data_IF_536853866216
#
_entry.id   IF_536853866216
#
_cell.length_a   1.000
_cell.length_b   1.000
_cell.length_c   1.000
_cell.angle_alpha   90.00
_cell.angle_beta   90.00
_cell.angle_gamma   90.00
#
_symmetry.space_group_name_H-M   'P 1'
#
loop_
_entity.id
_entity.type
_entity.pdbx_description
1 polymer ?
#
# COMPACT_ATOMS: atom_id res chain seq x y z
N UNK A 1 -46.20 -44.58 28.64
CA UNK A 1 -45.32 -44.94 27.94
C UNK A 1 -44.94 -42.90 27.61
N UNK A 2 -43.55 -43.17 27.96
CA UNK A 2 -42.99 -41.64 28.29
C UNK A 2 -43.14 -40.64 26.29
N UNK A 3 -43.63 -39.66 26.70
CA UNK A 3 -43.43 -38.51 26.00
C UNK A 3 -42.27 -37.96 26.02
N UNK A 4 -41.26 -37.98 25.28
CA UNK A 4 -40.34 -37.02 25.35
C UNK A 4 -40.59 -35.69 24.67
N UNK A 5 -40.76 -34.61 25.15
CA UNK A 5 -40.35 -33.35 24.66
C UNK A 5 -39.40 -32.67 24.40
N UNK A 6 -38.67 -32.21 22.93
CA UNK A 6 -37.58 -31.74 22.64
C UNK A 6 -37.38 -30.48 23.38
N UNK A 7 -36.35 -30.21 23.71
CA UNK A 7 -35.71 -28.76 24.33
C UNK A 7 -35.95 -27.66 23.62
N UNK A 8 -36.67 -26.73 23.81
CA UNK A 8 -36.76 -25.96 22.28
C UNK A 8 -35.49 -24.84 22.49
N UNK A 9 -34.79 -24.79 21.23
CA UNK A 9 -33.82 -23.60 21.19
C UNK A 9 -33.99 -21.94 21.28
N UNK A 10 -33.74 -21.21 22.10
CA UNK A 10 -33.60 -19.52 22.05
C UNK A 10 -33.69 -19.10 20.90
N UNK A 11 -34.20 -17.92 20.10
CA UNK A 11 -34.25 -17.01 19.34
C UNK A 11 -33.07 -16.27 18.93
N UNK A 12 -32.15 -16.31 18.42
CA UNK A 12 -31.33 -14.68 18.23
C UNK A 12 -29.54 -15.31 18.42
N UNK A 13 -29.14 -15.68 17.42
CA UNK A 13 -27.85 -14.96 17.32
C UNK A 13 -27.40 -14.24 15.87
N UNK A 14 -26.94 -12.92 16.43
CA UNK A 14 -26.88 -12.13 15.28
C UNK A 14 -26.47 -13.12 13.52
N UNK A 15 -26.98 -13.38 12.69
CA UNK A 15 -26.76 -13.79 11.67
C UNK A 15 -25.02 -12.86 11.10
N UNK A 16 -24.01 -13.75 11.64
CA UNK A 16 -22.55 -13.24 10.55
C UNK A 16 -22.99 -12.72 9.02
N UNK A 17 -23.40 -11.33 8.75
CA UNK A 17 -23.21 -10.61 7.61
C UNK A 17 -21.98 -11.46 6.82
N UNK A 18 -21.98 -12.15 6.12
CA UNK A 18 -20.97 -12.48 5.10
C UNK A 18 -20.63 -11.26 4.46
N UNK A 19 -19.13 -11.27 5.32
CA UNK A 19 -18.77 -10.26 4.68
C UNK A 19 -17.77 -10.31 3.45
N UNK A 20 -18.80 -9.24 2.91
CA UNK A 20 -18.72 -9.45 1.02
C UNK A 20 -17.27 -8.77 0.62
N UNK A 21 -16.57 -9.69 0.13
CA UNK A 21 -15.39 -9.40 -0.32
C UNK A 21 -15.49 -7.76 -1.30
N UNK A 22 -14.32 -6.94 -0.82
CA UNK A 22 -14.77 -5.96 -1.37
C UNK A 22 -14.29 -5.79 -3.00
N UNK A 23 -15.48 -5.07 -3.91
CA UNK A 23 -15.12 -5.16 -5.52
C UNK A 23 -14.09 -4.59 -5.43
N UNK A 24 -12.97 -4.79 -6.82
CA UNK A 24 -11.48 -3.95 -6.99
C UNK A 24 -12.16 -2.70 -6.87
N UNK A 25 -13.08 -1.97 -7.11
CA UNK A 25 -13.79 -0.66 -7.35
C UNK A 25 -14.16 0.27 -6.11
N UNK A 26 -14.16 -0.40 -4.92
CA UNK A 26 -14.27 0.31 -3.63
C UNK A 26 -12.99 0.55 -3.06
N UNK A 27 -12.11 0.45 -3.56
CA UNK A 27 -10.43 0.59 -2.92
C UNK A 27 -10.18 2.16 -3.32
N UNK A 28 -10.08 2.73 -2.66
CA UNK A 28 -9.37 4.55 -2.80
C UNK A 28 -8.00 4.69 -4.30
N UNK A 29 -7.30 3.93 -3.83
CA UNK A 29 -6.36 3.52 -5.06
C UNK A 29 -6.78 3.53 -6.23
N UNK A 30 -7.33 2.65 -6.92
CA UNK A 30 -8.57 2.10 -7.68
C UNK A 30 -9.66 3.61 -8.58
N UNK A 31 -10.17 3.80 -7.63
CA UNK A 31 -11.14 5.09 -7.56
C UNK A 31 -9.97 6.41 -7.74
N UNK A 32 -9.02 6.62 -7.37
CA UNK A 32 -8.64 7.79 -7.56
C UNK A 32 -7.83 8.00 -8.75
N UNK A 33 -7.45 6.65 -9.26
CA UNK A 33 -6.64 6.26 -11.19
C UNK A 33 -7.71 6.56 -12.00
N UNK A 34 -9.16 6.11 -11.87
CA UNK A 34 -10.11 6.54 -12.44
C UNK A 34 -10.29 7.87 -12.71
N UNK A 35 -10.91 8.48 -11.45
CA UNK A 35 -10.88 9.71 -11.68
C UNK A 35 -10.09 10.66 -12.17
N UNK A 36 -8.51 10.69 -11.67
CA UNK A 36 -7.31 11.17 -12.59
C UNK A 36 -7.20 10.83 -14.08
N UNK A 37 -7.78 9.82 -14.47
CA UNK A 37 -8.00 9.51 -15.93
C UNK A 37 -9.46 9.90 -16.71
N UNK A 38 -10.42 10.22 -16.06
CA UNK A 38 -11.33 10.80 -16.65
C UNK A 38 -10.81 12.59 -16.53
N UNK A 39 -10.20 13.02 -15.65
CA UNK A 39 -9.86 14.13 -16.04
C UNK A 39 -8.60 15.06 -16.74
N UNK A 40 -7.87 13.37 -17.34
CA UNK A 40 -6.45 13.59 -18.22
C UNK A 40 -5.56 13.73 -17.81
N UNK A 41 -5.84 13.81 -16.02
CA UNK A 41 -4.07 14.02 -15.10
C UNK A 41 -3.26 12.89 -14.80
N UNK A 42 -1.91 13.15 -14.25
CA UNK A 42 -1.38 12.01 -14.25
C UNK A 42 -1.24 12.14 -12.64
N UNK A 43 -1.28 10.79 -11.94
CA UNK A 43 -1.00 10.88 -10.42
C UNK A 43 0.37 11.64 -10.17
N UNK A 44 0.09 12.12 -8.78
CA UNK A 44 1.41 12.37 -7.90
C UNK A 44 1.40 11.47 -6.86
N UNK A 45 2.07 11.28 -6.38
CA UNK A 45 2.53 10.12 -5.65
C UNK A 45 3.38 10.39 -4.41
N UNK A 46 3.66 10.61 -3.37
CA UNK A 46 4.22 11.30 -2.33
C UNK A 46 4.66 9.88 -1.76
N UNK A 47 6.02 9.69 -1.27
CA UNK A 47 6.81 8.89 -0.20
C UNK A 47 6.74 9.54 1.04
N UNK A 48 6.38 9.00 1.98
CA UNK A 48 7.08 9.36 3.63
C UNK A 48 7.95 8.26 4.43
N UNK A 49 8.69 8.59 5.38
CA UNK A 49 9.31 7.55 6.13
C UNK A 49 8.23 7.64 7.19
N UNK A 50 7.32 7.07 7.81
CA UNK A 50 6.93 7.49 9.17
C UNK A 50 7.34 7.23 10.53
N UNK A 51 6.94 8.30 11.05
CA UNK A 51 7.98 8.55 12.09
C UNK A 51 9.08 9.34 11.93
N UNK A 52 9.37 10.12 10.62
CA UNK A 52 10.49 10.85 10.87
C UNK A 52 10.18 12.22 10.52
N UNK A 53 10.47 13.12 11.20
CA UNK A 53 11.35 12.99 12.73
C UNK A 53 10.30 12.28 13.71
N UNK A 54 9.27 12.26 14.17
CA UNK A 54 8.52 11.86 14.59
C UNK A 54 6.66 11.42 13.94
N UNK A 55 5.78 10.54 14.34
CA UNK A 55 4.99 10.23 14.30
C UNK A 55 3.32 11.37 14.56
N UNK A 56 3.66 12.42 14.98
CA UNK A 56 2.71 13.90 14.66
C UNK A 56 3.18 14.62 13.68
N UNK A 57 4.37 14.64 13.17
CA UNK A 57 4.75 14.95 12.18
C UNK A 57 4.42 14.34 11.10
N UNK A 58 4.49 13.18 10.86
CA UNK A 58 3.73 12.53 9.73
C UNK A 58 2.20 12.46 9.37
N UNK A 59 1.95 12.63 10.36
CA UNK A 59 -0.05 12.64 10.22
C UNK A 59 0.19 14.43 9.72
N UNK A 60 0.59 15.84 10.02
CA UNK A 60 0.64 16.91 9.56
C UNK A 60 0.92 17.10 8.35
N UNK A 61 1.69 16.20 7.66
CA UNK A 61 2.63 16.36 6.86
C UNK A 61 1.51 15.58 6.11
N UNK A 62 1.29 14.47 5.94
CA UNK A 62 0.63 13.98 4.80
C UNK A 62 -1.02 14.79 4.68
N UNK A 63 -1.40 15.02 5.90
CA UNK A 63 -2.82 16.14 6.07
C UNK A 63 -2.78 17.10 5.43
N UNK A 64 -1.39 18.08 5.36
CA UNK A 64 -0.75 18.71 4.92
C UNK A 64 -0.59 18.94 3.08
N UNK A 65 -0.52 18.25 2.69
CA UNK A 65 -0.22 17.55 1.48
C UNK A 65 -1.60 17.07 0.84
N UNK A 66 -2.21 16.61 1.21
CA UNK A 66 -3.70 15.85 0.88
C UNK A 66 -4.70 17.07 0.60
N UNK A 67 -4.62 17.70 1.63
CA UNK A 67 -5.67 19.00 1.84
C UNK A 67 -4.85 20.17 1.65
N UNK A 68 -4.05 20.37 0.73
CA UNK A 68 -3.39 21.20 0.25
C UNK A 68 -4.37 22.53 -0.08
N UNK A 69 -4.26 23.64 -0.60
CA UNK A 69 -5.31 24.82 -0.89
C UNK A 69 -5.58 24.80 -1.77
N UNK A 70 -4.48 24.71 -2.52
CA UNK A 70 -4.35 24.76 -4.34
C UNK A 70 -4.70 23.21 -4.85
N UNK A 71 -5.88 22.92 -5.17
CA UNK A 71 -6.03 21.33 -5.84
C UNK A 71 -4.82 20.51 -6.54
N UNK A 72 -4.20 21.53 -7.57
CA UNK A 72 -3.22 21.41 -8.62
C UNK A 72 -1.60 20.82 -8.06
N UNK A 73 -1.80 20.87 -6.96
CA UNK A 73 -0.62 20.79 -5.71
C UNK A 73 -0.96 19.58 -4.74
N UNK A 74 -2.10 19.12 -4.51
CA UNK A 74 -2.43 17.91 -3.99
C UNK A 74 -1.92 16.62 -4.36
N UNK A 75 -1.43 15.85 -2.78
CA UNK A 75 -0.66 14.56 -3.34
C UNK A 75 -2.14 13.62 -3.81
N UNK A 76 -2.06 12.75 -4.66
CA UNK A 76 -3.04 11.54 -4.96
C UNK A 76 -3.25 10.70 -4.58
N UNK A 77 -1.98 10.09 -3.43
CA UNK A 77 -1.84 8.87 -2.95
C UNK A 77 -0.44 8.90 -2.18
N UNK A 78 -0.36 8.88 -1.07
CA UNK A 78 1.04 8.47 0.39
C UNK A 78 0.90 7.41 0.04
N UNK A 79 2.48 7.03 0.04
CA UNK A 79 3.77 6.31 0.39
C UNK A 79 3.75 6.19 1.78
N UNK A 80 3.18 5.36 2.51
CA UNK A 80 3.63 5.76 4.25
C UNK A 80 5.31 4.65 4.09
N UNK A 81 6.23 5.03 4.35
CA UNK A 81 7.74 4.06 4.34
C UNK A 81 7.22 3.49 6.08
N UNK A 82 6.94 2.18 6.40
CA UNK A 82 7.44 1.65 7.98
C UNK A 82 9.14 1.42 8.01
N UNK A 83 9.42 2.20 8.68
CA UNK A 83 10.77 2.01 8.90
C UNK A 83 11.25 0.58 9.58
N UNK A 84 12.40 0.26 9.04
CA UNK A 84 12.73 -1.03 8.88
C UNK A 84 14.65 -1.02 9.43
N UNK A 85 14.77 -1.93 10.05
CA UNK A 85 16.37 -1.90 10.34
C UNK A 85 17.60 -2.04 9.45
N UNK A 86 16.93 -2.89 8.77
CA UNK A 86 17.87 -2.95 7.43
C UNK A 86 17.53 -2.99 5.98
N UNK A 87 16.69 -1.69 5.75
CA UNK A 87 16.45 -1.36 4.85
C UNK A 87 17.16 -1.31 3.20
N UNK A 88 17.35 -2.88 3.30
CA UNK A 88 18.52 -2.84 1.84
C UNK A 88 18.16 -2.24 0.33
N UNK A 89 16.86 -2.48 0.14
CA UNK A 89 16.54 -1.72 -1.43
C UNK A 89 16.45 -0.45 -1.36
N UNK A 90 16.73 0.57 0.16
CA UNK A 90 16.46 1.95 -0.46
C UNK A 90 17.57 2.65 -0.48
N UNK A 91 17.61 4.01 -0.51
CA UNK A 91 18.70 5.15 -1.10
C UNK A 91 18.79 5.56 0.83
N UNK A 92 20.40 6.36 0.28
CA UNK A 92 21.12 6.48 1.52
C UNK A 92 19.61 8.13 2.11
N UNK A 93 19.12 8.76 1.49
CA UNK A 93 18.11 9.58 2.18
C UNK A 93 16.57 8.51 2.49
N UNK A 94 16.43 7.40 2.32
CA UNK A 94 15.25 6.78 3.04
C UNK A 94 15.84 5.93 3.83
N UNK A 95 17.79 5.66 3.60
CA UNK A 95 17.93 4.89 4.95
C UNK A 95 17.86 6.07 6.57
N UNK A 96 18.83 7.12 5.77
CA UNK A 96 18.86 8.31 7.18
C UNK A 96 17.26 8.49 7.78
N UNK A 97 16.73 8.29 6.73
CA UNK A 97 14.95 8.41 7.22
C UNK A 97 14.41 7.57 8.33
N UNK A 98 14.50 6.20 7.97
CA UNK A 98 14.00 4.91 8.69
C UNK A 98 15.18 5.35 10.46
N UNK A 99 16.67 5.81 10.01
CA UNK A 99 17.03 5.74 11.25
C UNK A 99 16.25 6.79 12.35
N UNK A 100 16.34 8.20 11.45
CA UNK A 100 15.47 8.83 12.53
C UNK A 100 14.60 8.65 13.15
N UNK A 101 13.18 7.63 12.23
CA UNK A 101 11.96 6.98 12.89
C UNK A 101 12.51 6.30 13.73
N UNK A 102 12.91 5.03 13.39
CA UNK A 102 13.16 3.99 14.75
C UNK A 102 13.86 4.95 16.27
N UNK A 103 15.00 5.92 16.07
CA UNK A 103 15.34 6.70 17.01
C UNK A 103 14.28 6.96 17.64
N UNK A 104 13.45 7.79 17.10
CA UNK A 104 12.61 8.47 17.88
C UNK A 104 11.03 7.36 18.74
N UNK A 105 11.54 6.02 18.15
CA UNK A 105 10.42 4.80 19.19
C UNK A 105 9.47 4.45 17.91
N UNK A 106 9.72 4.62 17.10
CA UNK A 106 8.43 4.27 15.85
C UNK A 106 8.31 2.94 15.61
N UNK A 107 6.85 2.72 15.80
CA UNK A 107 6.73 0.93 15.49
C UNK A 107 5.78 0.67 14.74
N UNK A 108 5.64 -0.58 14.30
CA UNK A 108 4.54 -0.23 13.27
C UNK A 108 2.95 -0.62 14.09
N UNK A 109 2.78 -0.64 14.79
CA UNK A 109 1.17 -0.22 15.96
C UNK A 109 1.29 1.23 16.11
N UNK A 110 2.66 2.06 16.28
CA UNK A 110 2.21 3.57 16.00
C UNK A 110 2.15 3.89 14.33
N UNK A 111 2.40 3.37 13.57
CA UNK A 111 2.11 3.84 12.57
C UNK A 111 0.99 3.47 12.14
N UNK A 112 0.64 2.12 12.25
CA UNK A 112 -1.22 2.00 12.27
C UNK A 112 -1.75 3.61 12.97
N UNK A 113 -1.64 3.64 13.93
CA UNK A 113 -2.44 4.69 14.72
C UNK A 113 -2.28 5.74 13.99
N UNK A 114 -0.97 6.43 13.55
CA UNK A 114 -0.91 7.36 12.91
C UNK A 114 -1.82 7.29 11.49
N UNK A 115 -1.92 6.42 11.12
CA UNK A 115 -2.79 5.95 9.47
C UNK A 115 -4.14 6.13 9.86
N UNK A 116 -4.79 6.09 11.01
CA UNK A 116 -5.97 6.57 11.58
C UNK A 116 -6.22 7.67 12.05
N UNK A 117 -5.41 8.50 12.39
CA UNK A 117 -5.60 9.90 12.80
C UNK A 117 -5.63 10.66 11.47
N UNK A 118 -4.66 10.25 10.63
CA UNK A 118 -4.63 11.04 8.51
C UNK A 118 -5.89 10.17 8.17
N UNK A 119 -6.43 9.30 8.44
CA UNK A 119 -8.01 8.48 8.00
C UNK A 119 -9.03 9.80 8.48
N UNK A 120 -8.85 10.12 9.76
CA UNK A 120 -9.90 11.03 10.13
C UNK A 120 -9.94 12.48 9.65
N UNK A 121 -8.98 12.63 9.25
CA UNK A 121 -8.53 13.79 8.58
C UNK A 121 -8.80 14.38 6.62
N UNK A 122 -8.49 13.00 6.44
CA UNK A 122 -8.52 13.02 4.61
C UNK A 122 -9.24 11.61 4.53
N UNK A 123 -9.49 11.42 3.03
CA UNK A 123 -10.12 10.74 2.44
C UNK A 123 -8.45 10.42 1.35
N UNK A 124 -7.61 10.71 1.46
CA UNK A 124 -6.50 10.92 0.27
C UNK A 124 -6.55 9.02 0.84
N UNK A 125 -6.10 8.60 -0.86
CA UNK A 125 -5.29 6.99 -0.51
C UNK A 125 -3.92 6.70 0.38
N UNK A 126 -3.83 5.26 1.23
CA UNK A 126 -2.72 5.50 1.57
C UNK A 126 -2.13 3.99 1.51
N UNK A 127 -1.22 3.79 1.25
CA UNK A 127 0.00 2.72 0.83
C UNK A 127 1.19 2.54 2.07
N UNK A 128 0.79 0.89 2.73
CA UNK A 128 2.32 0.49 3.04
C UNK A 128 3.17 0.27 2.17
N UNK A 129 4.74 1.19 2.20
CA UNK A 129 5.97 0.94 1.41
C UNK A 129 6.64 0.58 2.61
N UNK A 130 7.32 -1.01 2.53
CA UNK A 130 7.92 -2.04 3.96
C UNK A 130 8.02 -3.18 3.41
N UNK A 131 9.42 -3.78 4.10
CA UNK A 131 9.90 -5.13 4.12
C UNK A 131 9.01 -5.95 4.97
N UNK A 132 9.14 -7.55 4.14
CA UNK A 132 8.43 -8.29 4.56
C UNK A 132 8.55 -8.36 6.46
N UNK A 133 9.55 -8.38 6.95
CA UNK A 133 9.66 -9.05 8.35
C UNK A 133 8.54 -8.07 9.18
N UNK A 134 9.01 -6.62 9.10
CA UNK A 134 7.69 -5.90 9.68
C UNK A 134 6.74 -6.38 10.15
N UNK A 135 6.26 -6.68 8.87
CA UNK A 135 5.08 -7.10 8.97
C UNK A 135 4.76 -8.93 9.18
N UNK A 136 6.32 -9.41 9.34
CA UNK A 136 5.78 -10.82 10.08
C UNK A 136 5.96 -10.90 11.75
N UNK A 137 6.66 -9.91 11.82
CA UNK A 137 6.92 -9.96 13.48
C UNK A 137 5.68 -9.14 14.09
N UNK A 138 5.13 -8.31 13.48
CA UNK A 138 3.68 -7.91 14.11
C UNK A 138 2.73 -8.87 13.89
N UNK A 139 2.77 -9.88 12.88
CA UNK A 139 1.99 -10.97 12.25
C UNK A 139 1.46 -10.39 11.42
N UNK A 140 1.24 -11.17 10.42
CA UNK A 140 0.14 -11.05 9.00
C UNK A 140 -0.91 -11.29 8.95
N UNK A 141 -1.23 -11.72 9.67
CA UNK A 141 -3.10 -11.75 9.30
C UNK A 141 -3.70 -11.07 10.42
N UNK A 142 -3.12 -10.34 11.85
CA UNK A 142 -3.26 -9.43 13.14
C UNK A 142 -3.25 -7.85 11.78
N UNK A 143 -2.14 -7.58 11.13
CA UNK A 143 -1.65 -6.65 10.27
C UNK A 143 -2.33 -6.19 9.28
N UNK A 144 -2.77 -7.14 8.39
CA UNK A 144 -4.23 -6.93 7.45
C UNK A 144 -5.11 -6.48 8.06
N UNK A 145 -5.66 -7.26 8.93
CA UNK A 145 -6.98 -6.80 9.59
C UNK A 145 -6.49 -5.10 10.07
N UNK A 146 -5.72 -4.83 10.99
CA UNK A 146 -5.50 -3.57 11.67
C UNK A 146 -4.65 -2.27 10.46
N UNK A 147 -4.46 -2.62 9.87
CA UNK A 147 -3.84 -2.01 8.59
C UNK A 147 -5.76 -1.48 7.93
N UNK A 148 -6.32 -2.27 7.84
CA UNK A 148 -7.61 -1.80 7.18
C UNK A 148 -8.25 -1.12 7.79
N UNK A 149 -8.65 -1.68 9.25
CA UNK A 149 -9.80 -1.22 10.49
C UNK A 149 -8.67 0.48 10.29
N UNK A 150 -6.98 0.88 10.59
CA UNK A 150 -6.65 2.26 10.66
C UNK A 150 -7.32 2.67 9.12
N UNK A 151 -7.38 1.92 8.23
CA UNK A 151 -8.03 3.10 6.82
C UNK A 151 -6.95 3.41 5.69
N UNK A 152 -5.84 1.94 5.78
CA UNK A 152 -5.20 1.60 5.26
C UNK A 152 -5.93 1.63 3.74
N UNK A 153 -5.26 1.56 2.39
CA UNK A 153 -6.16 1.12 1.40
C UNK A 153 -4.84 0.17 0.63
N UNK A 154 -3.33 -0.01 0.62
CA UNK A 154 -2.93 -0.92 0.23
C UNK A 154 -1.43 -1.38 0.84
N UNK A 155 -0.78 -2.27 0.11
CA UNK A 155 0.52 -2.59 1.05
C UNK A 155 1.73 -3.21 -0.72
N UNK A 156 2.58 -2.84 -0.39
CA UNK A 156 3.50 -2.48 -1.24
C UNK A 156 4.97 -3.63 -0.36
N UNK A 157 5.15 -4.35 -1.07
CA UNK A 157 5.84 -5.31 -0.50
C UNK A 157 7.21 -5.47 -0.76
N UNK A 158 8.44 -4.92 -0.67
CA UNK A 158 9.79 -4.59 -1.37
C UNK A 158 10.78 -5.94 -1.75
N UNK A 159 10.40 -7.25 -0.95
CA UNK A 159 11.28 -8.21 -0.90
C UNK A 159 10.59 -9.25 -0.94
N UNK A 160 9.49 -9.25 -1.08
CA UNK A 160 8.49 -10.41 -1.69
C UNK A 160 7.15 -10.24 -2.81
N UNK A 161 8.18 -10.98 -3.84
CA UNK A 161 7.42 -11.08 -4.76
C UNK A 161 5.91 -11.54 -4.69
N UNK A 162 4.64 -11.49 -5.83
CA UNK A 162 3.43 -11.99 -5.75
C UNK A 162 3.58 -13.69 -6.01
N UNK A 163 4.64 -14.52 -6.54
CA UNK A 163 4.14 -15.72 -6.78
C UNK A 163 4.87 -16.49 -5.54
N UNK A 164 6.09 -16.27 -4.31
CA UNK A 164 6.68 -16.71 -3.23
C UNK A 164 6.16 -16.84 -2.16
N UNK A 165 4.77 -16.25 -1.83
CA UNK A 165 4.21 -16.28 -0.98
C UNK A 165 2.37 -15.58 -1.35
N UNK A 166 1.61 -16.76 -2.07
CA UNK A 166 0.27 -16.47 -2.27
C UNK A 166 -0.56 -16.75 -1.12
N UNK A 167 -0.54 -17.26 -0.15
CA UNK A 167 -1.39 -16.93 1.03
C UNK A 167 -0.76 -15.89 1.77
N UNK A 168 0.19 -15.06 2.07
CA UNK A 168 0.03 -13.70 2.51
C UNK A 168 -0.25 -13.11 1.42
N UNK A 169 -0.33 -12.63 0.19
CA UNK A 169 -0.94 -12.25 -0.53
C UNK A 169 -2.68 -12.11 -0.82
N UNK A 170 -2.64 -13.25 -0.19
CA UNK A 170 -4.51 -13.35 -0.93
C UNK A 170 -4.98 -13.15 0.58
N UNK A 171 -4.31 -13.35 1.67
CA UNK A 171 -4.94 -12.47 2.87
C UNK A 171 -4.85 -11.57 2.94
N UNK A 172 -3.85 -10.83 2.71
CA UNK A 172 -4.26 -9.23 2.31
C UNK A 172 -5.17 -8.78 1.16
N UNK A 173 -5.35 -9.43 0.10
CA UNK A 173 -6.34 -8.89 -0.75
C UNK A 173 -7.82 -9.49 -0.13
N UNK A 174 -7.78 -10.30 0.76
CA UNK A 174 -9.35 -10.60 1.42
C UNK A 174 -9.53 -9.97 2.54
N UNK A 175 -8.32 -9.01 3.01
CA UNK A 175 -8.56 -8.27 4.17
C UNK A 175 -9.26 -6.89 2.79
N UNK A 176 -8.89 -6.48 1.93
CA UNK A 176 -9.06 -5.54 1.35
C UNK A 176 -8.27 -4.33 0.98
N UNK A 177 -6.80 -4.86 1.21
CA UNK A 177 -5.83 -3.50 0.70
C UNK A 177 -5.36 -4.41 -0.42
N UNK A 178 -5.00 -3.23 -1.17
CA UNK A 178 -4.17 -3.57 -2.51
C UNK A 178 -3.05 -3.73 -2.67
N UNK A 179 -2.53 -4.96 -3.01
CA UNK A 179 -1.07 -5.39 -3.22
C UNK A 179 -0.65 -4.90 -4.59
N UNK A 180 0.03 -3.79 -4.32
CA UNK A 180 0.79 -3.20 -5.50
C UNK A 180 2.47 -3.88 -5.92
N UNK A 181 2.27 -4.79 -6.59
CA UNK A 181 3.86 -5.05 -7.42
C UNK A 181 4.87 -4.49 -8.13
N UNK A 182 6.21 -4.97 -7.51
CA UNK A 182 7.23 -4.43 -8.37
C UNK A 182 8.12 -4.71 -9.33
N UNK A 183 7.63 -4.35 -10.72
CA UNK A 183 8.65 -4.41 -11.78
C UNK A 183 9.93 -3.37 -11.72
N UNK A 184 11.04 -3.94 -12.53
CA UNK A 184 12.64 -3.12 -12.54
C UNK A 184 12.73 -3.34 -14.29
N UNK A 185 14.07 -2.61 -14.48
CA UNK A 185 14.18 -2.68 -15.76
C UNK A 185 14.43 -3.83 -16.57
N UNK A 186 15.15 -4.68 -15.81
CA UNK A 186 15.87 -6.66 -16.40
C UNK A 186 14.58 -7.68 -16.02
N UNK A 187 13.39 -6.94 -15.41
CA UNK A 187 12.58 -8.34 -15.17
C UNK A 187 11.88 -8.49 -16.55
N UNK A 188 12.34 -9.50 -17.25
CA UNK A 188 11.79 -10.27 -18.38
C UNK A 188 10.07 -9.70 -18.63
N UNK A 189 9.86 -9.71 -19.68
CA UNK A 189 8.31 -9.12 -19.92
C UNK A 189 7.43 -10.38 -19.91
N UNK A 190 7.85 -11.29 -19.55
CA UNK A 190 6.67 -12.42 -19.52
C UNK A 190 6.37 -12.13 -17.92
N UNK A 191 7.00 -12.05 -17.38
CA UNK A 191 6.80 -11.86 -15.53
C UNK A 191 5.98 -9.96 -15.48
N UNK A 192 6.74 -9.18 -15.98
CA UNK A 192 6.13 -7.61 -16.01
C UNK A 192 4.91 -8.03 -16.44
N UNK A 193 4.20 -8.79 -17.61
CA UNK A 193 2.73 -9.08 -18.22
C UNK A 193 2.21 -9.70 -16.42
N UNK A 194 2.67 -10.64 -15.87
CA UNK A 194 2.28 -11.14 -14.96
C UNK A 194 1.86 -10.50 -13.89
N UNK A 195 3.27 -9.73 -13.02
CA UNK A 195 3.13 -8.86 -12.23
C UNK A 195 1.89 -7.26 -12.33
N UNK A 196 1.88 -7.15 -13.73
CA UNK A 196 0.83 -6.18 -14.15
C UNK A 196 -1.05 -7.16 -13.86
N UNK A 197 -1.01 -7.86 -13.89
CA UNK A 197 -2.42 -8.76 -13.89
C UNK A 197 -2.46 -8.65 -12.61
N UNK A 198 -1.70 -9.55 -11.39
CA UNK A 198 -1.45 -9.54 -9.81
C UNK A 198 -1.67 -8.18 -9.74
N UNK A 199 -0.99 -7.38 -10.09
CA UNK A 199 -1.16 -6.07 -9.19
C UNK A 199 -2.61 -5.52 -9.16
N UNK A 200 -3.06 -5.02 -7.81
CA UNK A 200 -3.75 -3.85 -7.14
C UNK A 200 -3.57 -2.60 -6.73
N UNK A 201 -4.66 -1.44 -7.81
CA UNK A 201 -3.97 -0.44 -7.35
C UNK A 201 -3.67 -0.15 -8.68
N UNK A 202 -2.05 0.15 -8.85
CA UNK A 202 -0.87 -0.11 -9.60
C UNK A 202 0.05 -1.36 -9.91
N UNK A 203 0.92 -1.07 -10.76
CA UNK A 203 2.29 -1.66 -10.95
C UNK A 203 3.24 -0.43 -10.47
N UNK A 204 4.01 -0.81 -9.55
CA UNK A 204 5.11 0.02 -9.29
C UNK A 204 6.42 -0.38 -10.41
N UNK A 205 6.94 0.79 -11.04
CA UNK A 205 7.94 0.34 -11.88
C UNK A 205 9.29 1.20 -11.55
N UNK A 206 10.25 0.23 -11.09
CA UNK A 206 11.66 1.10 -10.80
C UNK A 206 12.13 1.34 -11.68
N UNK A 207 12.34 2.78 -12.05
CA UNK A 207 13.60 3.13 -12.95
C UNK A 207 14.78 3.44 -13.00
N UNK A 208 15.20 2.88 -12.15
CA UNK A 208 16.86 2.57 -11.52
C UNK A 208 17.11 1.04 -11.71
N UNK A 209 18.40 0.89 -12.04
CA UNK A 209 19.23 -0.39 -11.51
C UNK A 209 19.83 -0.49 -10.24
N UNK A 210 19.48 -0.38 -9.12
CA UNK A 210 20.53 0.37 -7.87
C UNK A 210 19.53 0.93 -6.85
N UNK A 211 19.83 1.10 -5.49
CA UNK A 211 19.33 1.52 -4.25
C UNK A 211 18.78 3.30 -5.20
N UNK A 212 17.39 3.36 -4.45
CA UNK A 212 16.62 5.10 -4.36
C UNK A 212 17.98 6.18 -4.19
N UNK A 213 18.26 7.24 -4.62
CA UNK A 213 19.02 8.33 -4.65
C UNK A 213 19.14 9.08 -5.84
N UNK A 214 19.67 10.74 -5.20
CA UNK A 214 19.38 11.43 -6.43
C UNK A 214 20.84 10.77 -7.75
N UNK A 215 20.28 10.04 -9.14
CA UNK A 215 21.51 10.71 -10.23
C UNK A 215 20.25 11.73 -11.28
N UNK A 216 21.53 12.66 -11.54
CA UNK A 216 21.15 13.94 -12.77
C UNK A 216 19.80 13.76 -13.76
N UNK A 217 20.14 12.17 -14.03
CA UNK A 217 20.08 11.56 -15.41
C UNK A 217 19.06 10.32 -15.33
N UNK A 218 17.91 10.22 -16.05
CA UNK A 218 17.36 8.92 -16.15
C UNK A 218 17.45 8.37 -17.48
N UNK A 219 17.59 7.00 -17.27
CA UNK A 219 17.79 6.18 -18.64
C UNK A 219 16.99 6.26 -19.75
N UNK A 220 17.77 6.93 -21.15
CA UNK A 220 17.19 7.46 -22.26
C UNK A 220 16.07 6.60 -22.66
N UNK A 221 16.02 4.72 -22.23
CA UNK A 221 15.16 3.96 -22.88
C UNK A 221 13.77 3.98 -21.73
N UNK A 222 13.84 4.73 -21.04
CA UNK A 222 12.75 4.59 -19.95
C UNK A 222 11.93 4.82 -20.28
N UNK A 223 10.93 6.10 -21.33
CA UNK A 223 9.70 6.02 -22.21
C UNK A 223 8.90 5.21 -22.88
N UNK A 224 10.47 4.40 -23.39
CA UNK A 224 10.48 3.63 -24.07
C UNK A 224 9.40 1.91 -23.69
N UNK A 225 10.27 1.63 -22.61
CA UNK A 225 10.00 0.48 -21.37
C UNK A 225 8.79 0.90 -20.91
N UNK A 226 8.53 2.36 -20.49
CA UNK A 226 7.38 2.38 -19.96
C UNK A 226 5.96 1.98 -21.02
N UNK A 227 6.05 3.10 -21.91
CA UNK A 227 4.88 2.73 -22.98
C UNK A 227 4.72 1.36 -23.77
N UNK A 228 6.15 0.19 -23.58
CA UNK A 228 5.67 -0.93 -23.70
C UNK A 228 4.69 -1.65 -22.85
N UNK A 229 5.43 -1.33 -21.62
CA UNK A 229 4.62 -2.01 -20.69
C UNK A 229 2.88 -1.74 -20.50
N UNK A 230 3.13 -0.10 -20.40
CA UNK A 230 1.60 0.27 -20.39
C UNK A 230 0.21 -0.56 -21.64
N UNK A 231 1.11 -0.87 -22.50
CA UNK A 231 0.19 -1.46 -23.86
C UNK A 231 -0.15 -2.48 -23.47
N UNK A 232 0.49 -3.38 -22.38
CA UNK A 232 0.21 -4.77 -22.21
C UNK A 232 -0.27 -4.97 -20.43
N UNK A 233 -0.47 -4.25 -19.81
CA UNK A 233 -0.81 -3.56 -18.28
C UNK A 233 -2.44 -4.00 -18.10
N UNK A 234 -2.79 -4.28 -17.45
CA UNK A 234 -4.27 -3.79 -16.80
C UNK A 234 -4.09 -2.76 -15.79
N UNK A 235 -2.65 -2.95 -14.83
CA UNK A 235 -3.17 -1.98 -14.05
C UNK A 235 -2.42 -0.47 -14.25
N UNK A 236 -2.65 0.72 -13.60
CA UNK A 236 -1.78 2.01 -14.19
C UNK A 236 -0.74 1.64 -13.68
N UNK A 237 0.59 2.15 -14.63
CA UNK A 237 2.13 2.11 -14.40
C UNK A 237 2.91 3.04 -13.68
N UNK A 238 2.82 3.26 -12.47
CA UNK A 238 3.76 4.51 -11.62
C UNK A 238 5.33 4.02 -11.71
#
# INVERSE_FOLDING_TARGET
>A
MKSTTKPKVPPGAPSHAALRTPHPSDNRIARRFAQLRDQGRKAFIAYLCAGDPDLDATVELVVGMAEHADPARRVDIVELGIPYSDPMADGPANQAACERALKAGTTVRGVLAAVARIRARTSVPLLFFTYLNPVLAYGSAAFARDAVAAGADGVLLLDLPPDEDHDFIDAMRAAGLANVCLAAPVTPTKRKQMLARESRGFLYYVCRLGVTGERATLPDDLGAQVAALKRVASAPVC
#
